data_IF_559721812911
#
_entry.id   IF_559721812911
#
_cell.length_a   1.000
_cell.length_b   1.000
_cell.length_c   1.000
_cell.angle_alpha   90.00
_cell.angle_beta   90.00
_cell.angle_gamma   90.00
#
_symmetry.space_group_name_H-M   'P 1'
#
loop_
_entity.id
_entity.type
_entity.pdbx_description
1 polymer ?
#
# COMPACT_ATOMS: atom_id res chain seq x y z
N UNK A 1 41.80 -56.12 19.63
CA UNK A 1 40.48 -55.41 19.81
C UNK A 1 39.74 -54.56 19.38
N UNK A 2 40.07 -53.61 18.68
CA UNK A 2 40.07 -51.84 18.26
C UNK A 2 39.16 -51.81 16.67
N UNK A 3 38.59 -52.90 16.08
CA UNK A 3 37.69 -52.47 14.59
C UNK A 3 36.42 -52.01 14.92
N UNK A 4 36.17 -52.65 16.17
CA UNK A 4 34.89 -51.66 16.46
C UNK A 4 34.44 -50.60 17.05
N UNK A 5 35.67 -50.06 17.34
CA UNK A 5 35.56 -48.63 17.75
C UNK A 5 35.29 -47.54 16.81
N UNK A 6 35.91 -48.10 15.73
CA UNK A 6 35.73 -46.54 14.77
C UNK A 6 34.66 -47.07 14.10
N UNK A 7 33.75 -48.37 14.07
CA UNK A 7 31.70 -48.17 13.63
C UNK A 7 31.44 -47.52 14.41
N UNK A 8 31.73 -47.15 15.71
CA UNK A 8 30.60 -46.38 16.43
C UNK A 8 30.75 -44.71 16.59
N UNK A 9 31.67 -44.41 15.86
CA UNK A 9 32.58 -43.23 15.80
C UNK A 9 31.55 -42.60 14.47
N UNK A 10 31.83 -43.64 13.22
CA UNK A 10 31.11 -43.66 12.31
C UNK A 10 29.61 -43.28 12.32
N UNK A 11 28.98 -43.97 12.76
CA UNK A 11 27.20 -44.52 13.49
C UNK A 11 26.94 -42.53 14.21
N UNK A 12 28.05 -42.55 14.92
CA UNK A 12 27.31 -41.24 15.78
C UNK A 12 27.58 -40.20 14.82
N UNK A 13 28.55 -39.40 14.04
CA UNK A 13 28.84 -38.91 12.47
C UNK A 13 27.32 -38.76 11.62
N UNK A 14 27.34 -40.29 11.40
CA UNK A 14 25.66 -39.95 10.54
C UNK A 14 24.46 -39.57 10.90
N UNK A 15 24.58 -40.18 12.60
CA UNK A 15 22.99 -39.68 13.39
C UNK A 15 23.13 -38.31 13.55
N UNK A 16 23.96 -37.39 13.82
CA UNK A 16 24.43 -35.67 13.65
C UNK A 16 24.02 -35.41 12.48
N UNK A 17 24.29 -35.66 11.18
CA UNK A 17 24.15 -35.42 10.16
C UNK A 17 22.67 -35.29 9.65
N UNK A 18 21.97 -36.34 10.07
CA UNK A 18 20.54 -36.91 10.26
C UNK A 18 19.59 -36.05 10.93
N UNK A 19 20.15 -35.73 12.10
CA UNK A 19 19.01 -34.86 12.92
C UNK A 19 19.39 -33.54 12.74
N UNK A 20 20.72 -32.78 12.30
CA UNK A 20 20.91 -31.94 11.53
C UNK A 20 20.00 -30.73 10.59
N UNK A 21 19.90 -32.18 9.56
CA UNK A 21 19.50 -31.88 8.09
C UNK A 21 17.76 -32.01 8.58
N UNK A 22 17.32 -32.47 9.68
CA UNK A 22 15.69 -32.92 9.77
C UNK A 22 15.30 -31.74 10.74
N UNK A 23 15.92 -30.77 11.49
CA UNK A 23 15.55 -29.77 12.34
C UNK A 23 15.72 -28.64 11.55
N UNK A 24 16.78 -28.18 10.45
CA UNK A 24 17.21 -27.14 9.50
C UNK A 24 15.25 -27.09 8.69
N UNK A 25 14.91 -28.41 8.21
CA UNK A 25 13.91 -28.49 7.37
C UNK A 25 12.49 -27.77 7.58
N UNK A 26 12.38 -27.68 9.51
CA UNK A 26 11.53 -27.18 9.87
C UNK A 26 10.86 -25.94 10.27
N UNK A 27 12.03 -25.18 9.67
CA UNK A 27 12.34 -23.40 10.17
C UNK A 27 11.54 -22.64 8.40
N UNK A 28 11.88 -23.45 7.19
CA UNK A 28 11.66 -23.25 5.95
C UNK A 28 9.52 -23.24 5.80
N UNK A 29 9.35 -23.86 6.76
CA UNK A 29 7.53 -23.87 6.17
C UNK A 29 6.76 -23.28 6.35
N UNK A 30 7.68 -21.80 7.30
CA UNK A 30 6.07 -20.80 7.41
C UNK A 30 6.86 -19.83 7.00
N UNK A 31 7.75 -19.55 6.28
CA UNK A 31 8.16 -18.21 5.29
C UNK A 31 7.12 -18.14 4.36
N UNK A 32 7.15 -18.83 3.11
CA UNK A 32 6.39 -19.04 2.18
C UNK A 32 5.03 -18.49 2.06
N UNK A 33 3.96 -18.64 3.04
CA UNK A 33 2.57 -18.21 2.68
C UNK A 33 2.28 -16.89 3.87
N UNK A 34 3.27 -16.14 4.12
CA UNK A 34 3.16 -14.61 4.36
C UNK A 34 3.38 -13.64 3.53
N UNK A 35 4.27 -14.08 2.58
CA UNK A 35 4.27 -12.73 1.83
C UNK A 35 3.24 -12.87 0.56
N UNK A 36 2.30 -13.60 0.27
CA UNK A 36 1.01 -13.11 -0.43
C UNK A 36 0.20 -12.30 -0.01
N UNK A 37 0.22 -11.88 1.40
CA UNK A 37 -0.76 -11.04 1.92
C UNK A 37 0.15 -10.20 2.68
N UNK A 38 1.44 -9.88 2.11
CA UNK A 38 1.87 -8.70 2.10
C UNK A 38 0.70 -7.68 1.58
N UNK A 39 0.07 -6.72 2.30
CA UNK A 39 -0.75 -5.62 2.39
C UNK A 39 -0.45 -5.78 0.73
N UNK A 40 -1.84 -5.68 0.53
CA UNK A 40 -2.33 -4.37 -1.04
C UNK A 40 -2.31 -3.64 0.24
N UNK A 41 -1.02 -2.37 -0.10
CA UNK A 41 -1.24 -0.84 0.28
C UNK A 41 -2.38 -0.32 -0.36
N UNK A 42 -2.91 0.48 -0.36
CA UNK A 42 -3.80 1.70 -1.06
C UNK A 42 -2.92 2.06 -1.91
N UNK A 43 -2.50 1.51 -3.56
CA UNK A 43 -1.98 2.40 -4.22
C UNK A 43 -2.49 2.93 -5.50
N UNK A 44 -2.38 4.38 -5.20
CA UNK A 44 -3.17 5.18 -6.24
C UNK A 44 -2.02 5.38 -7.45
N UNK A 45 -2.09 4.89 -8.76
CA UNK A 45 -1.19 4.87 -9.99
C UNK A 45 -1.93 6.09 -10.64
N UNK A 46 -0.86 7.52 -10.45
CA UNK A 46 -1.36 8.66 -11.60
C UNK A 46 -0.02 9.05 -12.35
N UNK A 47 -0.16 8.84 -13.70
CA UNK A 47 0.74 9.48 -14.81
C UNK A 47 1.87 8.07 -14.54
N UNK A 48 1.63 7.31 -14.29
CA UNK A 48 2.58 6.03 -14.14
C UNK A 48 3.17 5.91 -12.95
N UNK A 49 3.19 6.62 -12.09
CA UNK A 49 4.06 6.59 -10.97
C UNK A 49 3.11 5.96 -9.67
N UNK A 50 3.66 5.39 -9.22
CA UNK A 50 2.86 4.58 -7.68
C UNK A 50 2.71 5.36 -6.78
N UNK A 51 1.22 5.95 -5.88
CA UNK A 51 1.60 6.84 -4.81
C UNK A 51 0.81 5.79 -3.43
N UNK A 52 1.66 5.33 -2.52
CA UNK A 52 1.14 5.26 -1.41
C UNK A 52 0.57 6.33 -0.76
N UNK A 53 -1.13 5.68 -0.58
CA UNK A 53 -2.30 6.40 -0.02
C UNK A 53 -2.33 6.59 1.11
N UNK A 54 -2.15 8.19 1.93
CA UNK A 54 -1.46 8.59 3.28
C UNK A 54 -3.13 9.48 3.15
N UNK A 55 -4.49 9.29 2.65
CA UNK A 55 -5.36 10.37 3.17
C UNK A 55 -5.39 10.71 3.99
N UNK A 56 -5.51 12.16 4.12
CA UNK A 56 -6.49 13.03 5.20
C UNK A 56 -7.32 13.75 5.00
N UNK A 57 -7.98 13.32 6.26
CA UNK A 57 -9.40 13.96 6.79
C UNK A 57 -9.01 14.85 7.13
N UNK A 58 -8.27 15.59 7.72
CA UNK A 58 -8.33 16.72 8.40
C UNK A 58 -8.64 18.11 8.30
N UNK A 59 -9.59 19.10 8.76
CA UNK A 59 -9.57 20.38 8.56
C UNK A 59 -8.61 20.82 8.39
N UNK A 60 -7.67 21.65 7.70
CA UNK A 60 -6.58 21.86 7.87
C UNK A 60 -6.45 22.85 6.09
N UNK A 61 -5.03 24.00 6.24
CA UNK A 61 -5.16 25.52 5.59
C UNK A 61 -5.56 24.33 4.15
N UNK A 62 -4.95 22.99 3.62
CA UNK A 62 -4.80 22.79 2.68
C UNK A 62 -6.02 21.94 1.78
N UNK A 63 -6.81 21.73 2.90
CA UNK A 63 -8.24 21.40 2.87
C UNK A 63 -9.11 22.58 2.16
N UNK A 64 -8.73 23.77 3.56
CA UNK A 64 -9.59 24.81 2.94
C UNK A 64 -9.29 25.32 1.27
N UNK A 65 -8.31 25.44 0.92
CA UNK A 65 -7.43 26.04 -0.14
C UNK A 65 -8.24 24.96 -1.45
N UNK A 66 -7.92 23.55 -1.20
CA UNK A 66 -8.84 22.78 -1.99
C UNK A 66 -10.47 22.55 -2.33
N UNK A 67 -10.74 22.67 -1.23
CA UNK A 67 -11.96 22.72 -1.06
C UNK A 67 -13.30 23.88 -1.69
N UNK A 68 -12.77 25.26 -1.84
CA UNK A 68 -12.49 26.18 -2.22
C UNK A 68 -12.03 26.26 -3.94
N UNK A 69 -11.27 25.60 -4.06
CA UNK A 69 -10.76 25.75 -6.01
C UNK A 69 -11.78 24.45 -6.44
N UNK A 70 -12.76 23.35 -5.38
CA UNK A 70 -13.54 22.39 -5.91
C UNK A 70 -14.86 23.45 -6.14
N UNK A 71 -15.04 24.33 -5.31
CA UNK A 71 -16.59 25.04 -5.57
C UNK A 71 -16.60 25.95 -6.56
N UNK A 72 -15.20 26.82 -6.66
CA UNK A 72 -14.92 27.59 -7.59
C UNK A 72 -15.14 26.46 -8.80
N UNK A 73 -14.82 25.28 -9.22
CA UNK A 73 -15.13 24.85 -10.54
C UNK A 73 -16.35 24.08 -10.59
N UNK A 74 -17.45 24.61 -9.53
CA UNK A 74 -18.52 24.01 -9.31
C UNK A 74 -19.09 22.24 -8.67
N UNK A 75 -17.82 21.61 -8.69
CA UNK A 75 -17.65 20.34 -7.36
C UNK A 75 -18.07 20.87 -6.52
N UNK A 76 -19.37 20.23 -6.11
CA UNK A 76 -20.18 20.39 -4.76
C UNK A 76 -20.80 19.20 -4.67
N UNK A 77 -21.39 19.06 -3.49
CA UNK A 77 -22.04 17.52 -2.75
C UNK A 77 -21.02 16.86 -2.27
N UNK A 78 -19.55 17.15 -2.25
CA UNK A 78 -18.85 16.11 -0.79
C UNK A 78 -19.96 16.44 0.29
N UNK A 79 -19.68 14.86 0.53
CA UNK A 79 -20.43 14.85 1.64
C UNK A 79 -18.98 14.42 2.94
N UNK A 80 -18.28 13.22 2.40
CA UNK A 80 -16.76 13.04 2.76
C UNK A 80 -15.82 13.35 1.76
N UNK A 81 -15.14 13.83 2.29
CA UNK A 81 -13.81 14.33 1.50
C UNK A 81 -12.34 13.84 2.30
N UNK A 82 -11.48 13.48 1.49
CA UNK A 82 -9.92 13.06 1.52
C UNK A 82 -9.40 13.40 0.49
N UNK A 83 -8.08 13.93 1.29
CA UNK A 83 -6.95 14.32 0.04
C UNK A 83 -5.32 13.86 0.25
N UNK A 84 -4.43 14.02 -0.44
CA UNK A 84 -3.49 13.27 -0.81
C UNK A 84 -2.59 14.54 -1.26
N UNK A 85 -1.43 14.83 -1.31
CA UNK A 85 -0.28 15.38 -1.67
C UNK A 85 0.73 14.26 -2.70
N UNK A 86 0.57 14.79 -4.15
CA UNK A 86 1.49 13.85 -5.05
C UNK A 86 2.58 14.25 -5.47
N UNK A 87 2.36 15.94 -5.26
CA UNK A 87 3.80 16.23 -5.95
C UNK A 87 3.69 17.62 -5.09
N UNK A 88 4.30 18.59 -5.14
CA UNK A 88 4.04 20.66 -4.50
C UNK A 88 2.80 21.15 -5.01
N UNK A 89 1.61 21.00 -4.23
CA UNK A 89 0.70 21.71 -4.46
C UNK A 89 -0.12 21.04 -5.54
N UNK A 90 0.33 19.74 -5.87
CA UNK A 90 -0.65 18.95 -6.30
C UNK A 90 -1.93 17.80 -5.67
N UNK A 91 -2.44 18.04 -5.54
CA UNK A 91 -3.43 17.15 -4.47
C UNK A 91 -4.39 15.98 -5.40
N UNK A 92 -4.49 14.90 -5.01
CA UNK A 92 -5.23 14.17 -5.73
C UNK A 92 -6.51 14.20 -4.52
N UNK A 93 -7.74 14.40 -4.73
CA UNK A 93 -8.78 14.70 -3.53
C UNK A 93 -9.93 13.64 -4.25
N UNK A 94 -10.59 12.71 -3.18
CA UNK A 94 -11.53 11.29 -2.64
C UNK A 94 -12.59 12.76 -2.23
N UNK A 95 -13.35 12.93 -3.47
CA UNK A 95 -15.20 13.24 -2.77
C UNK A 95 -16.35 12.02 -2.88
N UNK A 96 -17.10 12.16 -1.87
CA UNK A 96 -18.16 11.13 -1.77
C UNK A 96 -19.11 11.84 -1.21
N UNK A 97 -20.22 11.76 -2.15
CA UNK A 97 -21.97 12.07 -1.45
C UNK A 97 -22.54 11.55 -0.26
N UNK A 98 -22.22 9.66 -0.59
CA UNK A 98 -22.69 8.82 0.22
C UNK A 98 -21.93 8.02 1.17
N UNK A 99 -20.43 8.59 1.12
CA UNK A 99 -19.35 7.70 1.96
C UNK A 99 -19.52 6.10 1.16
N UNK A 100 -19.49 5.84 -0.17
CA UNK A 100 -19.62 4.62 -1.14
C UNK A 100 -18.64 4.58 -2.26
N UNK A 101 -19.36 5.46 -2.53
CA UNK A 101 -18.75 6.18 -4.36
C UNK A 101 -17.99 7.05 -4.02
N UNK A 102 -16.58 7.08 -4.88
CA UNK A 102 -16.03 7.66 -4.25
C UNK A 102 -15.42 8.73 -5.66
N UNK A 103 -15.70 10.08 -6.27
CA UNK A 103 -15.20 10.50 -7.38
C UNK A 103 -13.82 11.21 -6.55
N UNK A 104 -12.64 11.49 -8.01
CA UNK A 104 -11.44 11.41 -7.75
C UNK A 104 -11.07 12.67 -8.56
N UNK A 105 -10.17 13.68 -8.02
CA UNK A 105 -10.32 15.04 -8.76
C UNK A 105 -8.75 15.32 -8.66
N UNK A 106 -7.65 16.04 -9.61
CA UNK A 106 -6.76 16.59 -9.58
C UNK A 106 -6.53 17.89 -9.18
N UNK A 107 -6.24 18.51 -7.97
CA UNK A 107 -6.14 19.70 -7.81
C UNK A 107 -4.84 20.59 -7.77
N UNK A 108 -4.67 21.11 -8.74
CA UNK A 108 -3.48 22.17 -8.54
C UNK A 108 -3.23 23.91 -8.06
N UNK A 109 -3.34 23.47 -6.92
CA UNK A 109 -3.89 24.68 -6.13
C UNK A 109 -2.44 25.97 -6.36
N UNK A 110 -1.57 25.32 -7.09
CA UNK A 110 -0.46 26.70 -7.53
C UNK A 110 -1.37 27.74 -8.80
N UNK A 111 -2.26 27.14 -9.71
CA UNK A 111 -2.55 27.12 -10.93
C UNK A 111 -4.22 27.58 -10.84
N UNK A 112 -5.04 27.29 -10.08
CA UNK A 112 -6.25 27.73 -9.46
C UNK A 112 -6.64 26.28 -11.01
N UNK A 113 -6.25 25.10 -10.96
CA UNK A 113 -7.08 24.34 -11.75
C UNK A 113 -7.35 22.71 -10.64
N UNK A 114 -8.66 22.65 -10.85
CA UNK A 114 -9.02 21.20 -11.05
C UNK A 114 -9.33 20.26 -11.91
N UNK A 115 -9.08 19.00 -11.96
CA UNK A 115 -9.18 18.11 -13.62
C UNK A 115 -9.97 16.78 -12.53
N UNK A 116 -11.16 16.07 -13.23
CA UNK A 116 -11.45 15.32 -12.75
C UNK A 116 -10.57 13.77 -13.09
N UNK A 117 -10.35 12.98 -12.32
CA UNK A 117 -9.34 11.86 -12.42
C UNK A 117 -10.22 10.66 -13.09
N UNK A 118 -11.12 10.75 -13.89
CA UNK A 118 -12.07 10.02 -14.13
C UNK A 118 -11.36 9.40 -15.91
N UNK A 119 -11.16 10.59 -16.39
CA UNK A 119 -10.09 10.81 -17.64
C UNK A 119 -9.31 10.41 -17.69
N UNK A 120 -7.96 10.77 -16.67
CA UNK A 120 -6.80 10.55 -16.40
C UNK A 120 -6.51 9.12 -16.12
N UNK A 121 -6.51 8.09 -16.44
CA UNK A 121 -6.38 6.68 -16.08
C UNK A 121 -6.05 6.69 -14.58
N UNK A 122 -6.67 7.00 -13.33
CA UNK A 122 -6.31 6.95 -12.35
C UNK A 122 -6.49 5.55 -11.74
N UNK A 123 -5.86 4.44 -11.67
CA UNK A 123 -6.64 3.33 -11.06
C UNK A 123 -6.11 3.34 -9.64
N UNK A 124 -6.98 3.04 -9.11
CA UNK A 124 -7.34 3.32 -7.41
C UNK A 124 -7.90 2.18 -6.70
N UNK A 125 -6.95 1.62 -6.60
CA UNK A 125 -7.63 0.10 -5.95
C UNK A 125 -8.15 -0.11 -4.91
N UNK A 126 -8.39 0.94 -4.07
CA UNK A 126 -9.39 1.07 -3.12
C UNK A 126 -9.74 2.70 -2.58
N UNK A 127 -11.27 2.38 -1.74
CA UNK A 127 -11.58 3.21 -1.31
C UNK A 127 -10.42 4.23 0.18
N UNK A 128 -11.02 5.40 0.29
CA UNK A 128 -9.81 6.13 1.08
C UNK A 128 -10.02 5.99 2.48
N UNK A 129 -10.44 4.60 2.84
CA UNK A 129 -11.22 4.49 4.48
C UNK A 129 -10.05 3.91 5.17
#
# INVERSE_FOLDING_TARGET
MEKNKFLWIAFGIVMLIVISNNIFRSEQKQKGEKSLVEKMKPTLIFDGQEYFSHWKDTADEKFLSISKLLVADRITGCGEFYYNEIDRNTYIVACSRDGKSFKYYVAWTKLDKVYSAESDMLTINESPK
#
